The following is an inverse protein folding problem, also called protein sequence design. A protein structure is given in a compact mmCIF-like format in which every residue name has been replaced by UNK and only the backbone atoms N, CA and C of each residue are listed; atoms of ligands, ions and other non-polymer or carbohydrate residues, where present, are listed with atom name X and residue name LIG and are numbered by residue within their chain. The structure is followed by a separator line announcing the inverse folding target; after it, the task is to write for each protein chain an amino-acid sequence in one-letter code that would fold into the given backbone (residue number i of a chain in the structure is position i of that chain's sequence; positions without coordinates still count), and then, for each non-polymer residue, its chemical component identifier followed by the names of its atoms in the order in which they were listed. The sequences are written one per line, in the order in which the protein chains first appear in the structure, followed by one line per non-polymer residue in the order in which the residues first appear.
data_IF_225511487969
#
_entry.id   IF_225511487969
#
_cell.length_a   1.000
_cell.length_b   1.000
_cell.length_c   1.000
_cell.angle_alpha   90.00
_cell.angle_beta   90.00
_cell.angle_gamma   90.00
#
_symmetry.space_group_name_H-M   'P 1'
#
loop_
_entity.id
_entity.type
_entity.pdbx_description
1 polymer ?
#
# COMPACT_ATOMS: atom_id res chain seq x y z
N UNK A 1 6.36 -19.82 27.55
CA UNK A 1 7.01 -19.84 26.81
C UNK A 1 6.36 -19.38 25.55
N UNK A 2 6.29 -18.12 25.10
CA UNK A 2 5.68 -17.22 24.05
C UNK A 2 6.65 -17.76 22.68
N UNK A 3 5.77 -19.05 21.98
CA UNK A 3 6.46 -18.75 20.75
C UNK A 3 6.48 -17.58 20.13
N UNK A 4 7.61 -16.71 19.07
CA UNK A 4 6.87 -15.57 18.11
C UNK A 4 6.49 -16.62 17.12
N UNK A 5 5.10 -16.01 16.48
CA UNK A 5 4.28 -16.42 15.14
C UNK A 5 4.87 -15.64 14.06
N UNK A 6 5.14 -16.13 12.88
CA UNK A 6 5.48 -15.15 12.15
C UNK A 6 4.10 -15.33 11.30
N UNK A 7 3.34 -13.84 10.83
CA UNK A 7 2.42 -13.67 10.44
C UNK A 7 2.96 -13.04 8.79
N UNK A 8 2.30 -13.89 7.86
CA UNK A 8 2.72 -13.84 6.35
C UNK A 8 1.90 -12.15 5.78
N UNK A 9 2.48 -10.85 5.60
CA UNK A 9 1.69 -9.83 5.10
C UNK A 9 2.27 -9.71 3.47
N UNK A 10 0.90 -9.73 2.62
CA UNK A 10 0.93 -9.76 1.30
C UNK A 10 -0.02 -9.29 0.41
N UNK A 11 0.01 -9.26 -0.91
CA UNK A 11 -0.77 -8.64 -1.86
C UNK A 11 -1.46 -10.10 -2.06
N UNK A 12 -2.89 -10.83 -2.01
CA UNK A 12 -3.24 -11.36 -2.53
C UNK A 12 -4.25 -11.15 -3.71
N UNK A 13 -4.36 -10.27 -3.84
CA UNK A 13 -5.18 -9.84 -5.65
C UNK A 13 -4.51 -9.57 -6.87
N UNK A 14 -3.19 -9.74 -6.60
CA UNK A 14 -2.85 -9.31 -8.03
C UNK A 14 -1.39 -10.30 -7.94
N UNK A 15 -1.68 -11.13 -9.15
CA UNK A 15 -0.84 -12.07 -10.03
C UNK A 15 -0.68 -12.95 -9.17
N UNK A 16 -1.21 -13.60 -7.40
CA UNK A 16 -0.19 -13.86 -6.56
C UNK A 16 0.83 -13.66 -6.05
N UNK A 17 1.34 -12.64 -6.42
CA UNK A 17 2.10 -11.80 -5.77
C UNK A 17 2.02 -11.28 -4.24
N UNK A 18 3.07 -12.43 -2.91
CA UNK A 18 2.70 -12.15 -2.31
C UNK A 18 3.72 -11.14 -1.29
N UNK A 19 4.48 -10.34 -2.74
CA UNK A 19 5.69 -9.03 -1.92
C UNK A 19 4.62 -8.13 -1.61
N UNK A 20 4.91 -7.57 -0.43
CA UNK A 20 4.45 -6.04 -0.01
C UNK A 20 5.82 -5.46 -1.25
N UNK A 21 4.48 -4.05 -1.60
CA UNK A 21 4.61 -2.98 -2.58
C UNK A 21 5.61 -2.55 -1.73
N UNK A 22 7.12 -2.10 -2.40
CA UNK A 22 8.19 -1.57 -1.98
C UNK A 22 9.05 -2.11 -0.85
N UNK A 23 10.27 -1.51 -0.45
CA UNK A 23 10.89 -1.81 0.34
C UNK A 23 10.93 -2.81 1.40
N UNK A 24 11.04 -4.43 1.49
CA UNK A 24 11.45 -5.28 2.08
C UNK A 24 12.11 -5.38 2.76
N UNK A 25 12.30 -5.36 3.79
CA UNK A 25 13.71 -5.57 4.47
C UNK A 25 12.98 -4.89 6.40
N UNK A 26 13.95 -5.45 6.97
CA UNK A 26 13.78 -4.89 8.53
C UNK A 26 12.34 -5.01 9.19
N UNK A 27 11.61 -5.57 8.40
CA UNK A 27 10.01 -5.77 8.57
C UNK A 27 9.71 -6.54 9.93
N UNK A 28 8.48 -5.56 10.94
CA UNK A 28 8.05 -6.30 12.18
C UNK A 28 7.33 -5.68 12.77
N UNK A 29 6.09 -6.28 13.10
CA UNK A 29 4.90 -5.80 14.28
C UNK A 29 4.55 -6.17 15.23
N UNK A 30 3.39 -6.33 15.44
CA UNK A 30 2.54 -6.60 16.78
C UNK A 30 1.40 -6.80 16.30
N UNK A 31 0.59 -8.22 16.88
CA UNK A 31 -0.67 -7.89 17.21
C UNK A 31 -1.39 -7.49 18.57
N UNK A 32 -2.91 -7.23 17.94
CA UNK A 32 -3.48 -6.73 19.30
C UNK A 32 -4.93 -6.99 18.77
N UNK A 33 -6.04 -7.43 19.70
CA UNK A 33 -7.26 -7.63 20.00
C UNK A 33 -7.92 -6.26 20.21
N UNK A 34 -8.85 -6.12 19.58
CA UNK A 34 -9.63 -4.66 19.79
C UNK A 34 -11.15 -4.60 19.47
N UNK A 35 -12.06 -4.97 20.78
CA UNK A 35 -13.52 -5.34 20.59
C UNK A 35 -13.67 -6.95 19.63
N UNK A 36 -12.95 -7.59 19.88
CA UNK A 36 -13.06 -8.72 19.52
C UNK A 36 -12.57 -8.81 17.69
N UNK A 37 -11.89 -8.00 17.42
CA UNK A 37 -11.51 -8.46 16.35
C UNK A 37 -9.97 -8.05 16.11
N UNK A 38 -9.20 -9.03 15.10
CA UNK A 38 -7.23 -9.38 15.62
C UNK A 38 -6.98 -8.23 14.56
N UNK A 39 -5.74 -7.68 14.96
CA UNK A 39 -5.11 -6.59 13.90
C UNK A 39 -4.08 -6.77 14.17
N UNK A 40 -3.22 -6.85 12.57
CA UNK A 40 -1.47 -6.67 12.93
C UNK A 40 -1.46 -5.49 12.42
N UNK A 41 -0.28 -5.02 13.45
CA UNK A 41 0.23 -3.24 13.29
C UNK A 41 1.88 -3.45 12.36
N UNK A 42 1.89 -3.51 11.69
CA UNK A 42 3.41 -3.67 11.15
C UNK A 42 4.02 -1.66 10.27
N UNK A 43 4.82 -1.95 9.67
CA UNK A 43 5.42 -0.70 8.57
C UNK A 43 5.70 -1.07 7.65
N UNK A 44 5.81 -0.48 6.55
CA UNK A 44 6.42 -0.18 5.26
C UNK A 44 7.47 1.13 5.10
N UNK A 45 8.56 0.51 4.51
CA UNK A 45 10.00 1.57 4.20
C UNK A 45 9.25 2.72 3.20
N UNK A 46 9.66 3.96 3.28
CA UNK A 46 9.72 5.03 2.77
C UNK A 46 10.92 5.68 2.06
N UNK A 47 10.44 6.82 1.50
CA UNK A 47 11.75 7.77 1.10
C UNK A 47 13.01 6.90 0.57
N UNK A 48 12.65 5.61 -0.01
CA UNK A 48 13.97 4.58 -0.43
C UNK A 48 14.99 4.14 0.61
N UNK A 49 14.40 4.47 1.68
CA UNK A 49 15.53 4.33 3.03
C UNK A 49 15.05 3.18 3.91
N UNK A 50 16.07 2.51 4.37
CA UNK A 50 15.87 1.45 5.30
C UNK A 50 15.04 1.89 6.71
N UNK A 51 15.59 3.36 7.07
CA UNK A 51 14.97 3.86 8.51
C UNK A 51 13.96 4.85 8.46
N UNK A 52 13.48 4.70 7.00
CA UNK A 52 12.22 5.85 7.45
C UNK A 52 10.86 4.85 6.75
N UNK A 53 10.10 4.73 8.22
CA UNK A 53 9.07 3.65 8.23
C UNK A 53 7.88 4.64 8.43
N UNK A 54 6.55 4.07 7.76
CA UNK A 54 5.35 4.29 8.26
C UNK A 54 4.37 3.50 8.58
N UNK A 55 3.58 3.69 9.78
CA UNK A 55 2.68 2.35 10.41
C UNK A 55 1.73 2.32 9.43
N UNK A 56 1.32 0.30 9.39
CA UNK A 56 0.05 0.40 8.64
C UNK A 56 -0.35 -0.85 9.32
N UNK A 57 -1.79 -1.00 9.37
CA UNK A 57 -2.21 -2.23 9.75
C UNK A 57 -3.62 -2.62 9.13
N UNK A 58 -3.73 -4.16 9.49
CA UNK A 58 -4.75 -4.76 8.49
C UNK A 58 -5.82 -5.61 9.52
N UNK A 59 -6.67 -6.31 9.48
CA UNK A 59 -7.63 -7.38 10.19
C UNK A 59 -6.88 -8.46 9.76
N UNK A 60 -6.80 -9.23 10.96
CA UNK A 60 -6.20 -10.41 11.09
C UNK A 60 -7.44 -11.71 11.32
N UNK A 61 -7.35 -12.76 10.93
CA UNK A 61 -8.34 -13.50 10.74
C UNK A 61 -7.57 -14.67 11.96
N UNK A 62 -7.51 -15.28 13.18
CA UNK A 62 -7.19 -16.04 14.17
C UNK A 62 -8.28 -17.78 13.42
N UNK A 63 -7.98 -18.94 12.98
CA UNK A 63 -8.78 -19.73 12.77
C UNK A 63 -8.90 -20.45 14.20
N UNK A 64 -10.21 -21.23 14.18
CA UNK A 64 -10.23 -22.30 15.14
C UNK A 64 -8.83 -22.78 15.96
N UNK A 65 -8.14 -23.58 15.11
CA UNK A 65 -6.73 -24.20 14.77
C UNK A 65 -5.35 -23.32 14.90
N UNK A 66 -5.80 -21.95 15.64
CA UNK A 66 -5.11 -21.56 16.19
C UNK A 66 -3.87 -21.01 14.86
N UNK A 67 -4.46 -20.84 13.34
CA UNK A 67 -3.83 -21.24 12.36
C UNK A 67 -3.70 -19.80 11.97
N UNK A 68 -3.04 -18.92 11.42
CA UNK A 68 -3.29 -17.32 10.81
C UNK A 68 -3.11 -17.87 9.29
N UNK A 69 -4.46 -17.26 8.34
CA UNK A 69 -3.99 -17.02 6.85
C UNK A 69 -3.02 -16.02 6.82
N UNK A 70 -2.40 -15.67 6.11
CA UNK A 70 -1.87 -14.48 5.53
C UNK A 70 -2.78 -12.93 5.39
N UNK A 71 -2.50 -12.08 5.86
CA UNK A 71 -2.83 -11.24 5.96
C UNK A 71 -2.35 -10.36 4.43
N UNK A 72 -3.69 -9.78 4.53
CA UNK A 72 -3.97 -9.07 2.60
C UNK A 72 -3.64 -7.27 3.41
N UNK A 73 -2.59 -6.50 2.20
CA UNK A 73 -2.50 -5.35 2.62
C UNK A 73 -3.56 -4.92 1.67
N UNK A 74 -4.46 -4.10 2.09
CA UNK A 74 -5.58 -3.29 1.82
C UNK A 74 -5.35 -1.92 2.34
N UNK A 75 -6.36 -1.06 1.58
CA UNK A 75 -6.37 0.66 1.87
C UNK A 75 -7.44 0.49 3.18
N UNK A 76 -7.76 -0.43 3.35
CA UNK A 76 -8.66 -0.21 4.83
C UNK A 76 -8.67 0.34 5.69
N UNK A 77 -7.13 -0.53 6.08
CA UNK A 77 -6.62 -0.30 7.78
C UNK A 77 -7.33 -0.58 8.38
N UNK A 78 -7.48 0.45 9.68
CA UNK A 78 -8.37 -0.09 10.65
C UNK A 78 -10.30 0.35 10.40
N UNK A 79 -10.08 0.20 9.30
CA UNK A 79 -11.85 0.62 8.76
C UNK A 79 -12.84 -0.97 8.78
N UNK A 80 -13.95 -0.94 9.14
CA UNK A 80 -14.36 -2.23 9.06
C UNK A 80 -15.19 -2.76 8.23
N UNK A 81 -14.49 -2.04 7.15
CA UNK A 81 -15.06 -2.76 5.63
C UNK A 81 -14.59 -1.75 4.32
N UNK A 82 -14.98 -2.27 3.65
CA UNK A 82 -14.61 -0.82 1.91
C UNK A 82 -14.59 -0.02 2.35
N UNK A 83 -13.67 1.29 2.44
CA UNK A 83 -13.84 2.40 2.11
C UNK A 83 -14.96 2.77 1.28
N UNK A 84 -15.72 3.75 1.80
CA UNK A 84 -16.85 4.71 0.60
C UNK A 84 -16.18 5.38 -0.84
N UNK A 85 -16.74 4.59 -1.85
CA UNK A 85 -16.32 5.53 -2.45
C UNK A 85 -16.14 7.09 -3.31
N UNK A 86 -17.17 7.63 -2.22
CA UNK A 86 -17.10 9.08 -1.98
C UNK A 86 -15.82 9.30 -0.91
N UNK A 87 -15.69 10.53 -1.08
CA UNK A 87 -14.66 11.19 -0.08
C UNK A 87 -13.16 11.42 -0.66
N UNK A 88 -12.63 11.91 0.47
CA UNK A 88 -10.98 12.36 0.51
C UNK A 88 -10.50 11.68 0.47
N UNK A 89 -9.34 10.95 0.15
CA UNK A 89 -8.15 10.08 0.69
C UNK A 89 -6.86 10.68 0.08
N UNK A 90 -6.02 10.24 0.98
CA UNK A 90 -4.24 10.40 0.65
C UNK A 90 -4.24 9.34 -0.28
N UNK A 91 -3.10 10.17 -0.94
CA UNK A 91 -2.48 8.84 -1.96
C UNK A 91 -1.76 7.64 -1.89
N UNK A 92 -1.45 7.79 -0.01
CA UNK A 92 -0.27 6.98 0.89
C UNK A 92 -1.30 5.68 1.28
N UNK A 93 -2.65 5.89 1.21
CA UNK A 93 -3.40 4.52 1.36
C UNK A 93 -3.12 3.24 0.26
N UNK A 94 -2.44 3.44 -0.63
CA UNK A 94 -2.26 2.83 -2.03
C UNK A 94 -1.78 1.55 -1.33
N UNK A 95 -2.34 0.27 -2.26
CA UNK A 95 -1.76 -1.73 -1.53
C UNK A 95 -0.50 -1.18 -2.42
N UNK A 96 -0.56 -1.16 -3.65
CA UNK A 96 0.74 -1.55 -4.68
C UNK A 96 0.88 -0.43 -5.47
N UNK A 97 2.11 -0.33 -5.77
CA UNK A 97 3.29 0.42 -6.71
C UNK A 97 3.78 -0.21 -7.82
N UNK A 98 3.68 0.01 -9.18
CA UNK A 98 4.78 -0.44 -9.80
C UNK A 98 4.85 0.25 -11.23
N UNK A 99 5.65 -0.18 -11.68
CA UNK A 99 6.57 0.99 -12.80
C UNK A 99 6.64 -0.26 -14.40
N UNK A 100 6.24 0.24 -15.50
CA UNK A 100 6.25 -0.84 -16.38
C UNK A 100 7.24 -1.76 -16.48
N UNK A 101 8.25 -2.07 -15.35
CA UNK A 101 9.08 -2.70 -15.43
C UNK A 101 9.09 -3.96 -13.96
N UNK A 102 7.91 -3.59 -13.85
CA UNK A 102 7.19 -4.08 -12.01
C UNK A 102 7.56 -3.39 -10.47
N UNK A 103 7.80 -4.23 -9.95
CA UNK A 103 7.82 -3.48 -8.77
C UNK A 103 9.33 -3.01 -8.20
N UNK A 104 9.06 -2.38 -7.16
CA UNK A 104 10.21 -2.03 -6.28
C UNK A 104 10.35 -2.79 -5.66
N UNK A 105 12.01 -3.83 -5.57
CA UNK A 105 12.15 -4.35 -4.51
C UNK A 105 13.63 -3.86 -3.96
N UNK A 106 14.05 -4.06 -2.95
CA UNK A 106 15.05 -3.25 -2.39
C UNK A 106 16.30 -4.13 -2.54
N UNK A 107 16.44 -5.15 -2.26
CA UNK A 107 17.55 -6.34 -2.57
C UNK A 107 18.17 -6.41 -3.90
N UNK A 108 16.89 -6.38 -4.74
CA UNK A 108 17.07 -6.66 -6.28
C UNK A 108 17.33 -5.48 -7.29
N UNK A 109 16.84 -4.51 -6.61
CA UNK A 109 17.15 -3.30 -7.50
C UNK A 109 17.41 -1.79 -7.15
N UNK A 110 18.28 -2.19 -5.84
CA UNK A 110 18.84 -0.85 -5.42
C UNK A 110 19.91 -0.35 -6.10
N UNK A 111 20.21 -1.22 -7.64
CA UNK A 111 21.23 -0.62 -8.72
C UNK A 111 20.25 0.18 -10.00
N UNK A 112 19.06 -0.63 -10.26
CA UNK A 112 18.72 -0.08 -11.18
C UNK A 112 17.48 0.72 -10.96
N UNK A 113 17.17 0.88 -9.57
CA UNK A 113 16.34 2.19 -8.92
C UNK A 113 17.42 3.91 -9.43
N UNK A 114 18.43 3.62 -9.34
CA UNK A 114 18.86 4.78 -9.63
C UNK A 114 18.77 5.25 -10.59
N UNK A 115 17.84 5.24 -11.74
CA UNK A 115 17.18 5.85 -12.90
C UNK A 115 15.85 6.60 -12.37
N UNK A 116 15.55 6.10 -11.22
CA UNK A 116 14.46 6.14 -10.86
C UNK A 116 13.24 6.55 -11.29
N UNK A 117 13.02 5.47 -11.61
CA UNK A 117 11.72 4.73 -12.42
C UNK A 117 10.60 3.74 -11.47
N UNK A 118 11.05 3.51 -10.06
CA UNK A 118 9.96 3.06 -9.80
C UNK A 118 9.09 3.74 -8.61
N UNK A 119 7.95 4.03 -8.49
CA UNK A 119 6.94 4.97 -7.60
C UNK A 119 7.12 4.65 -6.21
N UNK A 120 7.55 5.23 -5.21
CA UNK A 120 7.47 5.09 -3.73
C UNK A 120 6.47 6.26 -3.08
N UNK A 121 6.43 5.69 -2.08
CA UNK A 121 5.81 6.37 -0.90
C UNK A 121 7.25 7.34 -0.41
N UNK A 122 6.84 8.22 0.06
CA UNK A 122 7.67 10.00 0.72
C UNK A 122 6.76 10.67 1.53
N UNK A 123 7.58 11.89 1.61
CA UNK A 123 6.32 12.77 2.51
C UNK A 123 7.27 14.39 1.98
N UNK A 124 6.77 15.62 2.43
CA UNK A 124 7.21 16.43 2.46
C UNK A 124 7.97 16.85 3.49
N UNK A 125 9.08 17.48 4.24
CA UNK A 125 9.12 17.45 5.41
C UNK A 125 10.20 16.32 5.79
N UNK A 126 10.85 16.29 7.39
CA UNK A 126 11.73 15.15 7.90
C UNK A 126 10.82 13.97 8.05
N UNK A 127 11.30 13.19 8.57
CA UNK A 127 10.82 11.60 9.05
C UNK A 127 9.99 11.31 10.20
N UNK A 128 9.93 12.75 11.21
CA UNK A 128 9.33 12.38 12.68
C UNK A 128 8.12 13.77 12.81
N UNK A 129 7.55 14.42 11.61
CA UNK A 129 6.99 15.20 11.96
C UNK A 129 5.12 15.00 12.20
N UNK A 130 5.02 15.88 12.44
CA UNK A 130 3.36 15.83 13.34
C UNK A 130 1.97 15.60 12.02
N UNK A 131 2.88 16.25 11.11
CA UNK A 131 1.78 17.13 9.73
C UNK A 131 2.53 16.62 8.77
N UNK A 132 3.10 15.44 8.58
CA UNK A 132 4.14 15.05 7.38
C UNK A 132 2.68 14.54 6.20
N UNK A 133 3.36 15.24 4.75
CA UNK A 133 2.45 15.71 3.55
C UNK A 133 3.09 14.42 3.07
N UNK A 134 2.18 13.02 2.69
CA UNK A 134 2.82 11.99 2.44
C UNK A 134 2.04 11.52 1.30
N UNK A 135 2.78 11.20 -0.10
CA UNK A 135 2.54 11.09 -1.44
C UNK A 135 2.67 9.93 -2.18
N UNK A 136 3.23 9.67 -2.87
CA UNK A 136 3.70 8.58 -4.20
C UNK A 136 3.98 9.85 -4.88
N UNK A 137 5.76 9.53 -5.43
CA UNK A 137 6.62 9.83 -5.97
C UNK A 137 7.11 9.03 -7.07
N UNK A 138 7.74 9.98 -8.14
CA UNK A 138 8.06 9.21 -9.32
C UNK A 138 7.45 8.01 -9.90
N UNK A 139 5.42 8.86 -9.91
CA UNK A 139 4.69 8.30 -11.33
C UNK A 139 5.14 8.63 -12.35
N UNK A 140 5.94 7.66 -12.86
CA UNK A 140 6.40 7.73 -14.67
C UNK A 140 5.35 7.10 -15.27
N UNK A 141 5.69 7.24 -16.55
CA UNK A 141 5.01 6.66 -17.53
C UNK A 141 4.87 5.00 -17.38
N UNK A 142 3.77 4.62 -17.66
CA UNK A 142 3.39 3.20 -17.28
C UNK A 142 3.82 2.91 -15.58
N UNK A 143 3.77 3.81 -14.83
CA UNK A 143 3.43 3.82 -12.93
C UNK A 143 2.26 3.02 -12.78
N UNK A 144 1.93 2.49 -11.84
CA UNK A 144 0.69 2.84 -11.10
C UNK A 144 0.30 2.53 -9.64
N UNK A 145 -0.58 2.95 -9.05
CA UNK A 145 -1.35 2.83 -8.17
C UNK A 145 -2.05 2.07 -7.77
N UNK A 146 -2.35 0.77 -7.16
CA UNK A 146 -3.60 0.29 -7.07
C UNK A 146 -4.20 0.52 -5.18
N UNK A 147 -5.44 0.59 -5.20
CA UNK A 147 -6.22 0.22 -3.98
C UNK A 147 -7.38 -0.50 -4.04
N UNK A 148 -7.57 -0.94 -2.88
CA UNK A 148 -8.39 -2.23 -2.07
C UNK A 148 -8.94 -1.44 -0.56
N UNK A 149 -10.07 -2.02 -0.79
CA UNK A 149 -11.30 -1.99 -1.24
C UNK A 149 -11.88 -0.76 -1.20
N UNK A 150 -12.84 -0.25 -2.30
CA UNK A 150 -13.59 0.53 -2.09
C UNK A 150 -14.97 0.29 -2.42
N UNK A 151 -16.29 0.45 -1.87
CA UNK A 151 -17.46 0.56 -2.55
C UNK A 151 -17.99 1.45 -3.36
N UNK A 152 -18.12 1.43 -4.26
CA UNK A 152 -19.15 2.71 -5.04
C UNK A 152 -20.67 2.37 -5.58
N UNK A 153 -21.25 2.89 -5.14
CA UNK A 153 -22.68 3.09 -5.25
C UNK A 153 -23.17 2.80 -6.34
N UNK A 154 -22.45 3.42 -7.67
CA UNK A 154 -23.07 3.94 -9.20
C UNK A 154 -23.17 5.45 -9.18
N UNK A 155 -23.36 5.75 -8.50
CA UNK A 155 -23.77 7.85 -7.62
C UNK A 155 -22.72 8.43 -8.00
N UNK A 156 -21.30 7.84 -7.97
CA UNK A 156 -20.25 8.97 -8.41
C UNK A 156 -19.82 8.90 -9.86
N UNK A 157 -19.63 10.23 -9.97
CA UNK A 157 -19.64 10.42 -11.56
C UNK A 157 -18.24 11.22 -11.97
N UNK A 158 -17.61 11.41 -10.85
CA UNK A 158 -15.92 11.93 -11.21
C UNK A 158 -15.49 11.40 -9.80
N UNK A 159 -13.61 11.17 -10.63
CA UNK A 159 -12.65 11.09 -9.34
C UNK A 159 -11.97 12.40 -9.81
N UNK A 160 -11.36 12.50 -8.84
CA UNK A 160 -10.03 13.78 -8.70
C UNK A 160 -9.14 13.45 -8.18
N UNK A 161 -7.82 13.96 -8.99
CA UNK A 161 -6.24 13.15 -8.74
C UNK A 161 -5.29 14.32 -8.26
N UNK A 162 -5.17 14.88 -7.27
CA UNK A 162 -3.96 15.72 -6.94
C UNK A 162 -2.66 15.53 -7.37
N UNK A 163 -2.09 15.99 -7.97
CA UNK A 163 -1.10 15.70 -8.64
C UNK A 163 -0.12 17.12 -8.97
N UNK A 164 1.64 17.13 -8.18
CA UNK A 164 2.41 17.87 -8.44
C UNK A 164 3.66 17.58 -9.12
N UNK A 165 4.08 18.60 -10.59
CA UNK A 165 5.00 18.36 -11.11
C UNK A 165 5.09 18.72 -12.63
N UNK A 166 5.85 18.80 -13.41
CA UNK A 166 5.93 19.89 -15.05
C UNK A 166 5.10 19.07 -15.69
N UNK A 167 5.65 17.55 -15.76
CA UNK A 167 5.13 16.45 -16.54
C UNK A 167 3.67 16.52 -17.13
N UNK A 168 3.26 17.02 -18.45
CA UNK A 168 1.81 16.73 -18.96
C UNK A 168 1.18 15.06 -19.18
N UNK A 169 0.86 14.48 -19.41
CA UNK A 169 0.24 13.17 -19.52
C UNK A 169 -0.94 12.63 -18.81
N UNK A 170 -1.71 11.51 -19.04
CA UNK A 170 -3.09 11.28 -18.93
C UNK A 170 -3.15 10.33 -17.56
N UNK A 171 -3.90 10.11 -16.57
CA UNK A 171 -4.11 9.23 -15.56
C UNK A 171 -5.34 8.40 -16.24
N UNK A 172 -5.12 7.07 -15.69
CA UNK A 172 -6.05 6.14 -16.52
C UNK A 172 -7.33 5.72 -14.90
N UNK A 173 -8.23 5.60 -14.80
CA UNK A 173 -8.39 5.06 -13.65
C UNK A 173 -9.35 3.35 -14.36
N UNK A 174 -8.94 2.48 -13.41
CA UNK A 174 -9.37 0.90 -14.06
C UNK A 174 -9.48 0.23 -12.83
N UNK A 175 -10.85 -0.54 -13.02
CA UNK A 175 -11.13 -1.45 -11.82
C UNK A 175 -10.68 -2.62 -11.94
N UNK A 176 -9.46 -3.11 -12.34
CA UNK A 176 -8.34 -3.85 -11.92
C UNK A 176 -7.33 -3.51 -13.30
N UNK A 177 -6.63 -4.48 -13.30
CA UNK A 177 -5.18 -4.89 -14.06
C UNK A 177 -6.12 -4.62 -15.60
N UNK A 178 -6.38 -5.48 -15.66
CA UNK A 178 -7.16 -6.18 -17.01
C UNK A 178 -8.34 -5.68 -17.24
N UNK A 179 -8.95 -4.72 -16.64
CA UNK A 179 -10.52 -4.19 -16.51
C UNK A 179 -10.68 -3.29 -17.76
N UNK A 180 -12.23 -3.01 -18.12
CA UNK A 180 -12.13 -2.01 -19.04
C UNK A 180 -11.69 -0.60 -18.09
N UNK A 181 -11.80 0.85 -19.07
CA UNK A 181 -11.63 1.97 -18.62
C UNK A 181 -12.80 2.08 -18.55
N UNK A 182 -13.31 2.92 -16.73
CA UNK A 182 -14.39 3.63 -16.73
C UNK A 182 -14.05 5.13 -17.54
#
# INVERSE_FOLDING_TARGET
MIRGYWVSIGDIGFKGNTVANNYTGNTHGGMVEINGQWYIFYHRQTNKQKCARRGCAEKLTIRPDGSIPQAEITSCGLNDGPLLGTGTYEARIACNLSSKTGMFAYLKTREKDKKGIHPYFTQSGGDREKDGDQYIANMTDGAWAGYKYFEFTGKEKTIEVSVCGTAAGTIKVMTGLNSIQI
#
